data_IF_773031353832
#
_entry.id   IF_773031353832
#
_cell.length_a   1.000
_cell.length_b   1.000
_cell.length_c   1.000
_cell.angle_alpha   90.00
_cell.angle_beta   90.00
_cell.angle_gamma   90.00
#
_symmetry.space_group_name_H-M   'P 1'
#
loop_
_entity.id
_entity.type
_entity.pdbx_description
1 polymer ?
#
# COMPACT_ATOMS: atom_id res chain seq x y z
N UNK A 1 -50.16 24.17 10.27
CA UNK A 1 -49.55 22.99 10.40
C UNK A 1 -48.14 22.87 10.45
N UNK A 2 -47.57 22.16 11.18
CA UNK A 2 -45.92 22.55 11.20
C UNK A 2 -45.40 21.47 10.72
N UNK A 3 -44.11 21.74 9.83
CA UNK A 3 -43.82 20.81 8.95
C UNK A 3 -42.56 19.73 10.06
N UNK A 4 -43.22 18.23 9.73
CA UNK A 4 -42.23 17.18 10.41
C UNK A 4 -41.88 16.98 9.65
N UNK A 5 -40.26 17.75 9.10
CA UNK A 5 -39.45 17.73 8.24
C UNK A 5 -38.85 16.01 8.24
N UNK A 6 -38.30 15.38 7.57
CA UNK A 6 -37.25 14.29 7.54
C UNK A 6 -36.40 13.98 8.24
N UNK A 7 -35.81 15.29 9.28
CA UNK A 7 -35.17 14.87 10.23
C UNK A 7 -35.80 13.62 11.46
N UNK A 8 -37.11 13.91 11.37
CA UNK A 8 -37.54 13.17 12.62
C UNK A 8 -37.58 11.52 12.45
N UNK A 9 -37.49 11.08 10.82
CA UNK A 9 -37.71 9.63 10.49
C UNK A 9 -36.69 8.79 10.75
N UNK A 10 -34.90 9.69 10.51
CA UNK A 10 -34.07 8.93 10.52
C UNK A 10 -33.56 9.02 12.29
N UNK A 11 -34.15 9.82 13.09
CA UNK A 11 -33.96 9.58 14.76
C UNK A 11 -35.41 8.80 15.11
N UNK A 12 -36.25 8.25 14.36
CA UNK A 12 -37.11 7.21 14.49
C UNK A 12 -36.24 6.12 14.34
N UNK A 13 -35.54 5.65 13.13
CA UNK A 13 -35.06 4.56 12.91
C UNK A 13 -34.33 4.28 13.91
N UNK A 14 -33.16 5.57 14.01
CA UNK A 14 -32.20 5.17 15.04
C UNK A 14 -32.45 4.73 16.77
N UNK A 15 -33.48 5.04 16.78
CA UNK A 15 -34.06 4.79 18.31
C UNK A 15 -34.84 3.64 17.83
N UNK A 16 -35.14 2.83 17.02
CA UNK A 16 -35.74 1.92 16.77
C UNK A 16 -34.60 0.51 16.98
N UNK A 17 -33.34 1.07 16.47
CA UNK A 17 -32.33 -0.05 16.46
C UNK A 17 -31.68 0.37 17.78
N UNK A 18 -31.80 1.24 18.73
CA UNK A 18 -30.62 1.95 19.84
C UNK A 18 -32.13 1.30 20.91
N UNK A 19 -33.33 1.05 20.76
CA UNK A 19 -33.89 -0.11 21.96
C UNK A 19 -33.51 -1.16 22.11
N UNK A 20 -33.61 -1.89 21.57
CA UNK A 20 -32.70 -3.29 21.69
C UNK A 20 -31.22 -2.91 22.78
N UNK A 21 -30.60 -2.09 22.97
CA UNK A 21 -29.88 -1.90 23.86
C UNK A 21 -30.50 -1.34 25.48
N UNK A 22 -31.82 -1.19 25.48
CA UNK A 22 -32.71 -0.76 26.75
C UNK A 22 -33.20 -2.01 27.06
N UNK A 23 -32.91 -1.98 28.38
CA UNK A 23 -33.92 -2.87 29.63
C UNK A 23 -35.46 -2.42 29.47
N UNK A 24 -36.16 -2.21 28.45
CA UNK A 24 -37.21 -1.63 28.34
C UNK A 24 -38.31 -3.04 28.42
N UNK A 25 -39.06 -3.13 29.47
CA UNK A 25 -40.40 -4.26 29.05
C UNK A 25 -41.17 -3.67 28.22
N UNK A 26 -41.84 -2.04 27.95
CA UNK A 26 -42.52 -1.88 27.02
C UNK A 26 -41.62 -0.96 26.05
N UNK A 27 -41.33 -1.38 24.87
CA UNK A 27 -40.50 -1.12 24.19
C UNK A 27 -41.11 0.67 23.42
N UNK A 28 -42.49 -0.05 22.90
CA UNK A 28 -43.47 1.16 22.27
C UNK A 28 -43.36 2.22 23.35
N UNK A 29 -43.65 2.28 24.29
CA UNK A 29 -43.63 3.41 25.32
C UNK A 29 -42.55 4.26 25.60
N UNK A 30 -41.37 3.19 25.89
CA UNK A 30 -40.17 3.97 26.33
C UNK A 30 -39.76 4.80 24.95
N UNK A 31 -40.49 3.98 23.68
CA UNK A 31 -39.31 4.88 22.58
C UNK A 31 -40.12 6.52 22.28
N UNK A 32 -41.56 6.58 22.41
CA UNK A 32 -42.58 7.48 22.19
C UNK A 32 -41.87 8.40 23.81
N UNK A 33 -42.15 7.86 24.40
CA UNK A 33 -41.67 8.87 25.60
C UNK A 33 -40.26 9.53 25.51
N UNK A 34 -39.20 8.48 25.06
CA UNK A 34 -37.51 8.84 24.76
C UNK A 34 -37.36 9.73 23.66
N UNK A 35 -38.56 9.89 22.70
CA UNK A 35 -38.39 10.79 21.86
C UNK A 35 -39.54 12.45 22.42
N UNK A 36 -40.30 12.22 22.59
CA UNK A 36 -40.81 13.10 23.39
C UNK A 36 -40.13 14.08 24.21
N UNK A 37 -39.37 13.01 25.63
CA UNK A 37 -38.71 14.23 25.99
C UNK A 37 -36.88 13.82 25.45
N UNK A 38 -36.84 14.09 24.67
CA UNK A 38 -35.57 13.98 23.91
C UNK A 38 -34.35 13.38 24.68
N UNK A 39 -34.70 12.30 25.30
CA UNK A 39 -33.73 11.24 25.94
C UNK A 39 -32.67 11.20 25.23
N UNK A 40 -31.19 10.86 25.81
CA UNK A 40 -30.03 10.58 25.14
C UNK A 40 -30.16 8.66 24.88
N UNK A 41 -29.75 8.42 23.22
CA UNK A 41 -29.55 6.83 23.33
C UNK A 41 -29.03 6.01 24.59
N UNK A 42 -29.38 4.92 24.56
CA UNK A 42 -27.91 3.82 25.17
C UNK A 42 -26.84 4.26 25.25
N UNK A 43 -26.31 4.08 26.29
CA UNK A 43 -24.93 3.59 26.14
C UNK A 43 -24.11 2.95 25.23
N UNK A 44 -24.86 1.93 25.32
CA UNK A 44 -24.19 0.49 24.26
C UNK A 44 -24.26 0.59 23.35
N UNK A 45 -25.69 1.36 22.49
CA UNK A 45 -25.49 1.70 21.28
C UNK A 45 -24.97 2.87 20.16
N UNK A 46 -24.45 3.58 21.06
CA UNK A 46 -23.22 4.61 21.19
C UNK A 46 -22.03 4.35 20.86
N UNK A 47 -22.18 3.23 21.95
CA UNK A 47 -20.64 2.75 21.83
C UNK A 47 -20.31 1.71 20.87
N UNK A 48 -21.50 0.46 20.57
CA UNK A 48 -21.19 -0.28 18.97
C UNK A 48 -20.94 0.84 17.61
N UNK A 49 -21.91 1.84 17.71
CA UNK A 49 -21.67 2.68 16.47
C UNK A 49 -20.48 3.57 16.60
N UNK A 50 -19.55 3.87 17.64
CA UNK A 50 -18.46 4.20 17.14
C UNK A 50 -17.43 3.06 16.93
N UNK A 51 -17.83 1.98 17.62
CA UNK A 51 -16.62 0.79 17.43
C UNK A 51 -16.91 0.55 15.68
N UNK A 52 -18.38 0.19 15.19
CA UNK A 52 -19.02 0.12 13.44
C UNK A 52 -17.88 1.27 13.16
N UNK A 53 -18.01 2.06 13.26
CA UNK A 53 -17.08 3.34 12.56
C UNK A 53 -16.03 3.32 12.50
N UNK A 54 -15.41 3.35 13.35
CA UNK A 54 -14.10 2.64 13.60
C UNK A 54 -13.41 1.51 12.35
N UNK A 55 -13.99 0.71 12.65
CA UNK A 55 -13.81 -0.75 11.96
C UNK A 55 -13.74 -0.45 10.39
N UNK A 56 -14.54 0.66 10.18
CA UNK A 56 -14.87 1.08 8.64
C UNK A 56 -14.36 1.66 7.93
N UNK A 57 -13.44 2.14 9.23
CA UNK A 57 -12.21 3.53 8.97
C UNK A 57 -10.93 3.11 8.88
N UNK A 58 -10.69 1.97 9.15
CA UNK A 58 -9.40 0.95 9.78
C UNK A 58 -9.89 0.29 7.93
N UNK A 59 -10.70 -0.06 8.02
CA UNK A 59 -10.70 -1.38 6.82
C UNK A 59 -10.26 -0.29 5.48
N UNK A 60 -11.39 0.80 5.43
CA UNK A 60 -10.94 1.83 4.20
C UNK A 60 -9.17 2.50 4.03
N UNK A 61 -8.63 2.29 5.79
CA UNK A 61 -7.25 2.53 5.38
C UNK A 61 -6.61 1.31 5.02
N UNK A 62 -6.92 0.12 5.65
CA UNK A 62 -6.46 -0.23 4.79
C UNK A 62 -6.43 -1.01 3.42
N UNK A 63 -7.55 -0.87 2.79
CA UNK A 63 -7.86 -0.99 1.31
C UNK A 63 -6.88 0.05 0.43
N UNK A 64 -6.44 1.26 1.17
CA UNK A 64 -5.73 2.52 0.61
C UNK A 64 -4.82 1.82 0.38
N UNK A 65 -4.28 1.16 1.59
CA UNK A 65 -2.69 0.89 2.24
C UNK A 65 -2.16 -0.22 1.28
N UNK A 66 -3.02 -1.14 0.92
CA UNK A 66 -3.33 -2.07 -0.10
C UNK A 66 -3.04 -1.95 -1.65
N UNK A 67 -3.98 -0.53 -2.07
CA UNK A 67 -3.69 -0.40 -3.80
C UNK A 67 -2.51 0.83 -3.36
N UNK A 68 -1.91 1.38 -2.58
CA UNK A 68 -0.93 1.83 -2.84
C UNK A 68 -0.10 0.88 -3.27
N UNK A 69 0.53 -0.09 -2.32
CA UNK A 69 1.33 -1.17 -2.23
C UNK A 69 1.49 -2.12 -3.19
N UNK A 70 0.09 -1.98 -4.34
CA UNK A 70 -0.20 -2.77 -5.47
C UNK A 70 0.54 -1.89 -6.52
N UNK A 71 0.05 -0.83 -6.94
CA UNK A 71 0.30 0.50 -7.70
C UNK A 71 2.04 0.82 -7.65
N UNK A 72 2.51 0.76 -6.32
CA UNK A 72 3.98 0.72 -5.82
C UNK A 72 5.01 -0.44 -6.97
N UNK A 73 4.07 -1.50 -6.35
CA UNK A 73 4.71 -2.77 -7.03
C UNK A 73 4.28 -3.16 -8.47
N UNK A 74 3.44 -2.78 -9.27
CA UNK A 74 3.40 -2.55 -10.95
C UNK A 74 4.70 -1.54 -11.33
N UNK A 75 4.55 -0.12 -10.96
CA UNK A 75 6.13 0.71 -10.77
C UNK A 75 7.12 0.12 -10.75
N UNK A 76 7.25 -0.42 -9.65
CA UNK A 76 8.86 -1.41 -9.56
C UNK A 76 8.97 -2.06 -10.75
N UNK A 77 7.82 -3.33 -10.99
CA UNK A 77 7.95 -4.70 -12.37
C UNK A 77 8.33 -3.74 -13.20
N UNK A 78 7.20 -2.56 -13.78
CA UNK A 78 7.94 -2.05 -15.22
C UNK A 78 9.07 -1.39 -15.53
N UNK A 79 9.55 -0.96 -14.16
CA UNK A 79 10.70 -0.30 -13.92
C UNK A 79 12.14 -1.32 -14.03
N UNK A 80 12.06 -2.61 -13.28
CA UNK A 80 13.03 -3.64 -13.48
C UNK A 80 12.91 -4.31 -15.11
N UNK A 81 11.97 -4.62 -15.41
CA UNK A 81 11.46 -4.39 -16.87
C UNK A 81 12.37 -3.74 -17.92
N UNK A 82 11.85 -2.86 -18.15
CA UNK A 82 12.70 -1.22 -18.72
C UNK A 82 14.49 -1.65 -18.34
N UNK A 83 14.40 -1.11 -17.35
CA UNK A 83 16.25 -1.53 -17.31
C UNK A 83 16.67 -2.87 -17.21
N UNK A 84 16.08 -3.94 -17.34
CA UNK A 84 16.59 -5.43 -17.78
C UNK A 84 16.45 -5.50 -19.69
N UNK A 85 15.77 -4.42 -20.04
CA UNK A 85 16.11 -4.08 -21.80
C UNK A 85 17.14 -3.65 -21.99
N UNK A 86 16.89 -2.62 -21.60
CA UNK A 86 18.21 -1.73 -21.25
C UNK A 86 19.50 -1.96 -21.29
N UNK A 87 19.68 -2.88 -19.98
CA UNK A 87 20.78 -3.89 -19.78
C UNK A 87 20.98 -4.91 -21.05
N UNK A 88 20.25 -5.53 -21.11
CA UNK A 88 20.56 -6.32 -22.59
C UNK A 88 20.68 -6.01 -24.08
N UNK A 89 20.36 -4.57 -23.85
CA UNK A 89 21.03 -4.02 -25.18
C UNK A 89 22.29 -3.36 -25.28
N UNK A 90 22.98 -3.28 -24.22
CA UNK A 90 24.25 -2.62 -24.11
C UNK A 90 25.40 -3.23 -25.13
N UNK A 91 26.19 -3.07 -25.06
CA UNK A 91 27.68 -3.65 -25.73
C UNK A 91 28.04 -4.04 -24.59
N UNK A 92 28.63 -5.48 -24.84
CA UNK A 92 29.32 -6.59 -24.42
C UNK A 92 30.56 -5.90 -22.93
N UNK A 93 31.02 -4.75 -23.41
CA UNK A 93 32.12 -4.31 -22.84
C UNK A 93 31.23 -3.23 -21.99
N UNK A 94 30.46 -2.24 -22.36
CA UNK A 94 29.17 -1.93 -20.80
C UNK A 94 28.48 -2.89 -19.96
N UNK A 95 28.19 -3.45 -20.69
CA UNK A 95 27.63 -5.14 -19.70
C UNK A 95 28.92 -5.55 -18.60
N UNK A 96 29.69 -5.81 -19.02
CA UNK A 96 30.40 -6.21 -18.34
C UNK A 96 31.01 -5.21 -16.98
N UNK A 97 31.58 -3.57 -17.50
CA UNK A 97 31.34 -2.38 -16.91
C UNK A 97 30.59 -2.33 -15.79
N UNK A 98 29.18 -2.56 -16.13
CA UNK A 98 28.26 -2.31 -15.42
C UNK A 98 28.36 -3.32 -14.14
N UNK A 99 28.42 -4.74 -14.38
CA UNK A 99 28.99 -5.68 -13.40
C UNK A 99 29.99 -5.31 -12.50
N UNK A 100 31.14 -4.97 -13.04
CA UNK A 100 32.24 -4.62 -11.88
C UNK A 100 31.53 -3.86 -11.12
N UNK A 101 31.12 -2.65 -11.65
CA UNK A 101 30.59 -1.71 -10.88
C UNK A 101 29.60 -1.62 -9.90
N UNK A 102 28.49 -2.98 -10.17
CA UNK A 102 27.72 -3.58 -9.24
C UNK A 102 28.18 -4.10 -8.25
N UNK A 103 29.16 -4.97 -8.37
CA UNK A 103 29.83 -5.59 -7.37
C UNK A 103 30.74 -5.36 -6.49
N UNK A 104 31.20 -3.85 -7.26
CA UNK A 104 32.25 -2.94 -6.33
C UNK A 104 31.72 -2.69 -5.17
N UNK A 105 30.11 -2.28 -5.36
CA UNK A 105 29.21 -1.33 -4.62
C UNK A 105 28.58 -2.40 -3.45
N UNK A 106 28.89 -3.62 -3.67
CA UNK A 106 28.33 -4.58 -2.54
C UNK A 106 28.88 -4.17 -1.47
N UNK A 107 28.29 -4.18 0.02
CA UNK A 107 29.30 -4.50 1.16
C UNK A 107 30.14 -5.26 1.62
N UNK A 108 30.93 -5.70 1.76
CA UNK A 108 31.80 -6.41 2.00
C UNK A 108 32.01 -8.01 2.56
N UNK A 109 30.98 -8.27 3.10
CA UNK A 109 30.41 -9.72 3.28
C UNK A 109 29.43 -10.73 1.98
N UNK A 110 28.47 -9.32 1.63
CA UNK A 110 27.89 -9.90 0.38
C UNK A 110 29.29 -9.86 -1.06
N UNK A 111 30.48 -9.48 -1.52
CA UNK A 111 31.25 -9.86 -1.89
C UNK A 111 31.96 -11.51 -1.30
N UNK A 112 32.51 -11.66 -0.39
CA UNK A 112 32.80 -12.39 0.51
C UNK A 112 31.55 -13.76 -0.58
N UNK A 113 30.35 -13.39 -0.02
CA UNK A 113 29.94 -14.61 -0.39
C UNK A 113 29.30 -14.53 -1.90
N UNK A 114 29.28 -13.64 -2.72
CA UNK A 114 29.23 -14.17 -3.89
C UNK A 114 30.70 -14.65 -4.83
N UNK A 115 31.74 -14.39 -4.14
CA UNK A 115 33.00 -15.34 -4.26
C UNK A 115 32.92 -16.43 -4.23
N UNK A 116 32.18 -17.12 -3.03
CA UNK A 116 31.92 -18.72 -2.28
C UNK A 116 31.31 -19.03 -3.02
N UNK A 117 30.07 -18.35 -3.57
CA UNK A 117 28.99 -18.91 -4.35
C UNK A 117 29.90 -19.60 -5.83
N UNK A 118 30.34 -17.95 -6.16
CA UNK A 118 30.77 -18.16 -7.96
C UNK A 118 31.94 -19.57 -8.00
N UNK A 119 33.18 -19.91 -7.12
CA UNK A 119 33.92 -20.86 -6.73
C UNK A 119 33.15 -22.13 -6.68
N UNK A 120 31.46 -22.38 -6.09
CA UNK A 120 30.75 -23.88 -5.95
C UNK A 120 30.35 -23.40 -7.43
N UNK A 121 30.42 -22.60 -8.30
CA UNK A 121 29.23 -22.93 -9.73
C UNK A 121 27.98 -22.49 -9.09
N UNK A 122 27.60 -22.20 -8.13
CA UNK A 122 25.85 -21.68 -7.32
C UNK A 122 25.76 -20.33 -7.39
N UNK A 123 24.63 -19.64 -7.38
CA UNK A 123 24.17 -18.30 -6.55
C UNK A 123 22.88 -18.33 -6.32
N UNK A 124 22.51 -18.06 -4.78
CA UNK A 124 21.40 -17.81 -4.61
C UNK A 124 20.88 -17.16 -4.69
N UNK A 125 19.41 -17.61 -4.98
CA UNK A 125 18.39 -16.47 -5.49
C UNK A 125 18.18 -14.92 -4.87
N UNK A 126 18.85 -15.06 -3.52
CA UNK A 126 18.51 -13.96 -2.93
C UNK A 126 19.69 -13.16 -3.32
N UNK A 127 21.35 -13.78 -3.23
CA UNK A 127 22.22 -12.83 -4.04
C UNK A 127 22.09 -12.17 -5.78
N UNK A 128 21.37 -12.83 -6.64
CA UNK A 128 20.83 -12.92 -7.56
C UNK A 128 19.65 -11.60 -7.36
N UNK A 129 18.57 -11.53 -6.75
CA UNK A 129 17.80 -10.49 -6.77
C UNK A 129 18.93 -9.38 -5.77
N UNK A 130 19.65 -9.04 -4.92
CA UNK A 130 20.28 -8.28 -4.47
C UNK A 130 21.28 -7.52 -5.50
N UNK A 131 21.69 -8.00 -6.65
CA UNK A 131 22.68 -7.96 -7.80
C UNK A 131 22.18 -7.63 -9.11
N UNK A 132 20.52 -7.62 -8.88
CA UNK A 132 19.82 -7.15 -9.69
C UNK A 132 19.02 -6.08 -9.80
N UNK A 133 18.94 -5.79 -7.71
CA UNK A 133 18.18 -4.01 -7.43
C UNK A 133 19.76 -3.22 -7.78
N UNK A 134 20.80 -3.52 -7.14
CA UNK A 134 22.22 -3.00 -7.98
C UNK A 134 22.53 -2.60 -8.68
N UNK A 135 22.68 -3.42 -9.89
CA UNK A 135 22.85 -3.22 -11.29
C UNK A 135 21.54 -2.09 -11.80
N UNK A 136 20.26 -2.59 -11.42
CA UNK A 136 19.35 -0.88 -11.70
C UNK A 136 20.04 0.30 -11.34
N UNK A 137 20.16 0.23 -10.23
CA UNK A 137 20.68 1.35 -9.27
C UNK A 137 21.53 2.34 -9.91
N UNK A 138 22.84 1.10 -10.49
CA UNK A 138 23.67 1.72 -11.13
C UNK A 138 23.39 2.48 -12.97
N UNK A 139 22.83 1.60 -13.58
CA UNK A 139 22.23 2.14 -14.98
C UNK A 139 21.58 3.09 -14.55
N UNK A 140 21.06 3.74 -13.40
CA UNK A 140 20.08 4.36 -13.39
C UNK A 140 20.72 5.83 -13.18
N UNK A 141 21.97 5.65 -12.49
CA UNK A 141 23.26 6.36 -12.32
C UNK A 141 23.82 6.70 -13.61
N UNK A 142 24.54 6.12 -14.27
CA UNK A 142 24.60 5.44 -15.65
C UNK A 142 23.87 6.64 -16.76
N UNK A 143 22.59 6.71 -16.57
CA UNK A 143 21.89 7.06 -17.72
C UNK A 143 21.13 8.72 -17.55
N UNK A 144 21.57 8.78 -16.04
CA UNK A 144 21.87 10.45 -15.86
C UNK A 144 23.15 11.27 -15.95
N UNK A 145 24.46 10.61 -15.60
CA UNK A 145 25.42 10.87 -15.97
C UNK A 145 25.81 10.82 -17.65
N UNK A 146 24.83 10.39 -18.65
CA UNK A 146 24.87 10.20 -19.85
C UNK A 146 26.31 9.17 -20.38
N UNK A 147 26.32 8.40 -19.44
CA UNK A 147 27.30 7.33 -19.71
C UNK A 147 26.28 6.39 -20.74
N UNK A 148 25.10 6.46 -20.59
CA UNK A 148 24.46 5.57 -21.45
C UNK A 148 23.28 6.24 -22.22
N UNK A 149 23.82 6.10 -23.24
CA UNK A 149 22.77 6.86 -24.53
C UNK A 149 22.00 6.13 -24.93
N UNK A 150 20.38 6.53 -24.33
CA UNK A 150 19.38 6.23 -24.89
C UNK A 150 19.01 5.97 -26.53
N UNK A 151 18.80 5.15 -27.33
CA UNK A 151 18.75 5.46 -28.85
C UNK A 151 17.03 5.82 -29.06
N UNK A 152 16.96 6.84 -29.16
CA UNK A 152 15.42 7.45 -29.29
C UNK A 152 15.34 8.90 -28.03
N UNK A 153 16.53 9.54 -27.31
CA UNK A 153 16.90 10.38 -26.56
C UNK A 153 17.14 11.34 -27.75
N UNK A 154 17.37 11.20 -28.96
CA UNK A 154 18.00 12.10 -30.17
C UNK A 154 16.96 13.26 -30.92
N UNK A 155 15.82 14.00 -29.87
CA UNK A 155 15.49 15.32 -30.80
C UNK A 155 14.82 15.80 -30.14
N UNK A 156 15.15 17.50 -29.50
CA UNK A 156 13.80 17.86 -28.96
C UNK A 156 14.98 19.32 -28.82
#
# INVERSE_FOLDING_TARGET
>A
RKLIKNNDQKLIEKWIEAINYSNADDKAAYLVKAIREKWQFPEEYLREKREEQRKEEEEKIEYIKIKLKEEENKKRREEIKRVGQIYNSLDPSQQEEIRIETENRLPGFLKEKLNKERVKGTTSKLLEVVLEEKRREVIKEWIKEGKIILKGAIKG
#
